data_IF_611122739937
#
_entry.id   IF_611122739937
#
_cell.length_a   1.000
_cell.length_b   1.000
_cell.length_c   1.000
_cell.angle_alpha   90.00
_cell.angle_beta   90.00
_cell.angle_gamma   90.00
#
_symmetry.space_group_name_H-M   'P 1'
#
loop_
_entity.id
_entity.type
_entity.pdbx_description
1 polymer ?
#
# COMPACT_ATOMS: atom_id res chain seq x y z
N UNK A 1 -6.07 33.91 27.61
CA UNK A 1 -6.98 32.49 26.87
C UNK A 1 -7.50 32.53 25.55
N UNK A 2 -6.65 32.53 24.73
CA UNK A 2 -6.45 32.88 23.71
C UNK A 2 -5.79 31.87 22.83
N UNK A 3 -6.03 30.20 22.75
CA UNK A 3 -5.91 28.64 22.83
C UNK A 3 -6.93 28.19 22.24
N UNK A 4 -7.61 28.60 21.44
CA UNK A 4 -9.01 27.82 21.27
C UNK A 4 -8.77 27.42 19.15
N UNK A 5 -8.21 27.89 18.78
CA UNK A 5 -8.20 27.98 16.92
C UNK A 5 -6.77 27.65 16.46
N UNK A 6 -6.01 26.27 16.53
CA UNK A 6 -5.25 25.58 15.99
C UNK A 6 -6.16 24.74 15.45
N UNK A 7 -6.38 24.33 14.37
CA UNK A 7 -6.67 23.68 12.96
C UNK A 7 -7.26 22.49 13.24
N UNK A 8 -8.24 21.69 13.67
CA UNK A 8 -8.64 21.14 13.12
C UNK A 8 -9.15 20.30 12.05
N UNK A 9 -9.08 21.10 11.12
CA UNK A 9 -9.33 20.83 9.40
C UNK A 9 -8.36 20.67 8.69
N UNK A 10 -6.90 20.57 9.70
CA UNK A 10 -5.79 19.84 8.83
C UNK A 10 -5.49 18.44 9.32
N UNK A 11 -5.01 18.49 10.48
CA UNK A 11 -5.95 17.07 10.97
C UNK A 11 -7.01 15.71 10.07
N UNK A 12 -7.70 16.59 9.85
CA UNK A 12 -8.72 15.71 9.11
C UNK A 12 -8.45 15.07 7.62
N UNK A 13 -8.28 16.51 7.59
CA UNK A 13 -7.71 16.60 6.13
C UNK A 13 -6.82 15.02 5.68
N UNK A 14 -5.22 15.18 6.68
CA UNK A 14 -4.40 14.76 6.62
C UNK A 14 -5.12 12.59 6.60
N UNK A 15 -5.69 12.71 7.91
CA UNK A 15 -6.14 11.47 8.27
C UNK A 15 -7.35 10.57 7.22
N UNK A 16 -8.07 11.63 6.41
CA UNK A 16 -8.87 11.27 5.29
C UNK A 16 -8.02 11.09 4.31
N UNK A 17 -6.76 11.01 4.14
CA UNK A 17 -5.44 10.55 2.91
C UNK A 17 -4.92 9.22 3.02
N UNK A 18 -5.54 9.10 4.30
CA UNK A 18 -5.28 7.31 4.52
C UNK A 18 -5.78 6.59 3.96
N UNK A 19 -7.46 6.32 3.35
CA UNK A 19 -7.93 5.40 3.22
C UNK A 19 -7.25 5.67 1.63
N UNK A 20 -6.99 6.78 0.26
CA UNK A 20 -6.90 7.16 -0.75
C UNK A 20 -5.60 6.44 -0.87
N UNK A 21 -4.71 6.09 -0.04
CA UNK A 21 -3.05 5.84 0.18
C UNK A 21 -3.32 4.86 0.41
N UNK A 22 -4.37 3.69 1.19
CA UNK A 22 -4.27 2.76 1.06
C UNK A 22 -4.34 2.05 -0.08
N UNK A 23 -5.81 2.42 -1.04
CA UNK A 23 -6.31 1.85 -1.98
C UNK A 23 -4.64 1.80 -3.09
N UNK A 24 -4.16 3.53 -2.91
CA UNK A 24 -2.89 3.13 -4.46
C UNK A 24 -1.82 1.64 -3.67
N UNK A 25 -1.73 1.66 -2.56
CA UNK A 25 -0.81 0.82 -2.21
C UNK A 25 -1.09 -0.92 -2.08
N UNK A 26 -2.37 -1.30 -2.10
CA UNK A 26 -3.13 -2.42 -2.51
C UNK A 26 -3.34 -2.47 -3.99
N UNK A 27 -3.53 -1.81 -4.70
CA UNK A 27 -3.46 -1.87 -6.18
C UNK A 27 -2.13 -1.98 -6.69
N UNK A 28 -0.84 -0.90 -5.86
CA UNK A 28 0.29 -1.69 -6.21
C UNK A 28 0.97 -3.10 -5.99
N UNK A 29 0.36 -3.07 -4.54
CA UNK A 29 0.86 -4.85 -4.65
C UNK A 29 0.05 -5.59 -4.85
N UNK A 30 -1.12 -6.22 -5.48
CA UNK A 30 -2.18 -6.36 -6.17
C UNK A 30 -1.32 -6.86 -7.72
N UNK A 31 -0.54 -5.55 -8.28
CA UNK A 31 0.03 -5.65 -9.45
C UNK A 31 1.26 -6.36 -9.28
N UNK A 32 2.08 -6.21 -8.36
CA UNK A 32 3.22 -7.21 -8.24
C UNK A 32 3.02 -8.46 -8.04
N UNK A 33 1.91 -8.69 -7.11
CA UNK A 33 1.76 -9.88 -7.21
C UNK A 33 1.06 -10.89 -8.46
N UNK A 34 0.70 -10.12 -9.13
CA UNK A 34 -0.21 -10.49 -10.63
C UNK A 34 1.36 -10.75 -11.49
N UNK A 35 2.28 -9.49 -11.52
CA UNK A 35 3.66 -10.26 -12.13
C UNK A 35 4.16 -11.13 -11.90
N UNK A 36 4.48 -11.57 -10.70
CA UNK A 36 4.69 -12.65 -10.07
C UNK A 36 4.31 -14.12 -10.35
N UNK A 37 2.49 -14.06 -10.80
CA UNK A 37 2.12 -14.71 -11.39
C UNK A 37 2.53 -15.64 -12.46
N UNK A 38 2.69 -14.23 -13.23
CA UNK A 38 3.04 -14.22 -14.66
C UNK A 38 4.67 -14.98 -14.97
N UNK A 39 5.34 -14.50 -13.89
CA UNK A 39 6.84 -14.87 -13.88
C UNK A 39 6.94 -16.62 -13.52
N UNK A 40 6.21 -17.30 -12.84
CA UNK A 40 5.81 -18.39 -12.37
C UNK A 40 5.52 -19.14 -13.12
N UNK A 41 4.40 -18.82 -13.80
CA UNK A 41 3.29 -19.66 -14.92
C UNK A 41 4.08 -19.96 -16.18
N UNK A 42 4.95 -18.73 -17.01
CA UNK A 42 4.88 -18.38 -18.66
C UNK A 42 6.71 -18.09 -19.11
N UNK A 43 7.43 -18.64 -17.58
CA UNK A 43 8.87 -18.66 -17.37
C UNK A 43 9.57 -19.79 -18.36
N UNK A 44 9.74 -19.08 -19.75
CA UNK A 44 10.47 -20.25 -20.36
C UNK A 44 11.91 -19.46 -20.16
N UNK A 45 12.39 -18.33 -19.53
CA UNK A 45 13.35 -17.98 -18.97
C UNK A 45 13.58 -17.65 -17.21
N UNK A 46 12.92 -18.70 -16.46
CA UNK A 46 12.49 -18.36 -15.37
C UNK A 46 13.85 -17.68 -14.47
N UNK A 47 13.54 -16.09 -14.16
CA UNK A 47 14.29 -15.11 -13.29
C UNK A 47 14.07 -15.54 -11.87
N UNK A 48 14.37 -16.65 -11.15
CA UNK A 48 14.42 -16.49 -9.72
C UNK A 48 14.30 -15.01 -8.85
N UNK A 49 15.16 -14.24 -9.12
CA UNK A 49 15.64 -12.70 -9.11
C UNK A 49 14.15 -11.98 -9.47
N UNK A 50 13.89 -11.64 -10.30
CA UNK A 50 12.51 -11.25 -10.66
C UNK A 50 11.54 -11.67 -10.08
N UNK A 51 11.46 -12.83 -10.06
CA UNK A 51 10.24 -13.73 -9.05
C UNK A 51 10.05 -13.24 -7.54
N UNK A 52 11.44 -13.16 -7.05
CA UNK A 52 11.58 -12.72 -5.33
C UNK A 52 11.15 -11.31 -5.26
N UNK A 53 12.04 -10.47 -6.40
CA UNK A 53 11.13 -8.95 -6.19
C UNK A 53 10.51 -8.85 -6.43
N UNK A 54 9.33 -9.39 -7.13
CA UNK A 54 7.95 -9.22 -7.34
C UNK A 54 7.51 -9.63 -5.78
N UNK A 55 7.76 -10.42 -5.40
CA UNK A 55 6.97 -11.07 -3.97
C UNK A 55 7.75 -10.16 -2.89
N UNK A 56 8.41 -9.91 -2.84
CA UNK A 56 9.17 -8.97 -1.60
C UNK A 56 8.30 -7.36 -1.50
N UNK A 57 8.23 -7.12 -3.08
CA UNK A 57 7.44 -5.77 -3.85
C UNK A 57 6.15 -5.77 -2.92
N UNK A 58 5.31 -6.98 -3.45
CA UNK A 58 3.86 -7.45 -3.31
C UNK A 58 3.56 -6.96 -1.67
N UNK A 59 4.43 -8.13 -1.03
CA UNK A 59 4.47 -8.18 0.34
C UNK A 59 4.21 -6.47 1.16
N UNK A 60 5.66 -6.07 0.52
CA UNK A 60 6.05 -4.34 1.01
C UNK A 60 4.54 -3.89 1.29
N UNK A 61 3.96 -3.09 -0.24
CA UNK A 61 2.93 -3.45 -0.62
C UNK A 61 1.65 -3.07 -0.25
N UNK A 62 1.09 -4.67 -0.02
CA UNK A 62 0.30 -5.05 0.75
C UNK A 62 -0.06 -4.41 2.25
N UNK A 63 1.21 -5.04 2.56
CA UNK A 63 1.44 -4.72 4.17
C UNK A 63 1.15 -2.90 4.42
N UNK A 64 2.08 -2.15 3.62
CA UNK A 64 1.99 -0.50 3.99
C UNK A 64 0.15 -0.71 3.74
N UNK A 65 -0.55 -0.93 2.12
CA UNK A 65 -2.08 -0.82 2.30
C UNK A 65 -2.67 -1.00 3.03
N UNK A 66 -2.45 -2.66 3.62
CA UNK A 66 -2.88 -3.08 4.92
C UNK A 66 -3.14 -1.75 6.22
N UNK A 67 -1.55 -1.56 6.22
CA UNK A 67 -1.59 -0.62 7.39
C UNK A 67 -2.48 0.66 7.49
N UNK A 68 -2.09 1.15 6.22
CA UNK A 68 -2.99 2.41 5.89
C UNK A 68 -4.46 2.04 6.20
N UNK A 69 -5.08 1.10 5.48
CA UNK A 69 -6.45 0.61 5.72
C UNK A 69 -6.90 0.62 7.24
N UNK A 70 -6.09 0.14 8.19
CA UNK A 70 -6.11 0.16 9.40
C UNK A 70 -6.23 1.60 10.74
N UNK A 71 -5.24 2.25 10.09
CA UNK A 71 -5.45 3.82 10.15
C UNK A 71 -6.53 4.51 10.21
N UNK A 72 -6.85 4.29 8.60
CA UNK A 72 -7.91 4.94 8.17
C UNK A 72 -9.68 4.48 8.82
N UNK A 73 -9.58 3.30 9.26
CA UNK A 73 -10.53 2.61 9.99
C UNK A 73 -10.48 3.02 11.80
N UNK A 74 -9.43 3.95 11.85
CA UNK A 74 -9.01 4.43 13.81
C UNK A 74 -8.75 3.69 14.45
N UNK A 75 -7.84 2.64 14.08
CA UNK A 75 -6.97 1.56 14.50
C UNK A 75 -5.63 2.48 14.37
#
# INVERSE_FOLDING_TARGET
>A
MLQLFEFPTFEIIVESLNIYIAFIFVAFGLMSLGWLVIHVEHGRHFSKMKAAFALILGALFIGFGIHFLLLAGGA
#
